data_IF_781883110899
#
_entry.id   IF_781883110899
#
_cell.length_a   1.000
_cell.length_b   1.000
_cell.length_c   1.000
_cell.angle_alpha   90.00
_cell.angle_beta   90.00
_cell.angle_gamma   90.00
#
_symmetry.space_group_name_H-M   'P 1'
#
loop_
_entity.id
_entity.type
_entity.pdbx_description
1 polymer ?
#
# COMPACT_ATOMS: atom_id res chain seq x y z
N UNK A 1 -3.57 4.22 26.02
CA UNK A 1 -3.73 4.24 26.20
C UNK A 1 -2.99 4.88 25.98
N UNK A 2 -3.04 4.95 25.49
CA UNK A 2 -2.56 5.51 24.82
C UNK A 2 -2.05 5.85 24.56
N UNK A 3 -1.53 5.90 24.29
CA UNK A 3 -1.22 6.12 23.38
C UNK A 3 -0.49 6.48 23.15
N UNK A 4 -0.28 6.56 22.64
CA UNK A 4 0.56 6.93 22.02
C UNK A 4 0.47 7.99 21.53
N UNK A 5 0.90 8.43 22.07
CA UNK A 5 0.69 9.28 21.25
C UNK A 5 0.26 9.61 20.33
N UNK A 6 0.75 9.91 19.93
CA UNK A 6 -0.10 9.62 19.08
C UNK A 6 -1.22 9.30 18.48
N UNK A 7 -1.08 9.21 18.71
CA UNK A 7 -1.67 9.16 18.07
C UNK A 7 -2.99 9.15 19.21
N UNK A 8 -2.73 8.83 19.76
CA UNK A 8 -3.69 9.36 20.64
C UNK A 8 -4.53 9.54 20.64
N UNK A 9 -4.91 9.45 20.27
CA UNK A 9 -5.71 9.41 20.17
C UNK A 9 -6.45 10.00 19.24
N UNK A 10 -6.41 9.42 18.73
CA UNK A 10 -7.52 10.19 18.09
C UNK A 10 -8.16 8.66 17.86
N UNK A 11 -8.90 8.82 18.05
CA UNK A 11 -9.42 7.76 18.28
C UNK A 11 -8.73 6.73 18.13
N UNK A 12 -8.05 7.11 18.49
CA UNK A 12 -7.57 6.47 18.85
C UNK A 12 -6.97 5.36 18.52
N UNK A 13 -6.90 6.13 18.38
CA UNK A 13 -5.83 5.36 18.14
C UNK A 13 -5.71 3.95 17.27
N UNK A 14 -6.12 3.72 16.78
CA UNK A 14 -6.16 2.72 16.04
C UNK A 14 -4.95 2.94 14.65
N UNK A 15 -4.11 1.97 14.59
CA UNK A 15 -2.69 2.30 13.04
C UNK A 15 -4.18 2.09 12.01
N UNK A 16 -3.57 2.93 11.23
CA UNK A 16 -3.71 2.28 9.55
C UNK A 16 -3.28 0.98 9.13
N UNK A 17 -3.75 -0.20 8.99
CA UNK A 17 -3.34 -1.20 8.21
C UNK A 17 -2.72 -1.09 6.61
N UNK A 18 -1.44 -1.47 6.41
CA UNK A 18 -1.35 -1.51 5.14
C UNK A 18 -1.28 -2.86 4.17
N UNK A 19 -1.42 -3.21 3.42
CA UNK A 19 -1.21 -4.48 2.70
C UNK A 19 -0.18 -4.19 1.86
N UNK A 20 1.02 -4.24 2.17
CA UNK A 20 2.37 -4.81 1.48
C UNK A 20 2.28 -6.16 0.32
N UNK A 21 2.66 -5.95 -1.05
CA UNK A 21 2.53 -6.86 -1.43
C UNK A 21 3.59 -6.63 -2.56
N UNK A 22 4.65 -7.61 -2.57
CA UNK A 22 6.12 -7.28 -3.30
C UNK A 22 6.24 -9.18 -3.39
N UNK A 23 6.60 -9.59 -4.54
CA UNK A 23 7.36 -10.79 -4.68
C UNK A 23 8.69 -11.06 -4.55
N UNK A 24 9.83 -9.79 -4.28
CA UNK A 24 10.72 -9.76 -3.65
C UNK A 24 10.89 -9.84 -1.95
N UNK A 25 11.69 -10.79 -1.34
CA UNK A 25 10.97 -10.92 0.20
C UNK A 25 12.08 -9.80 0.75
N UNK A 26 13.66 -9.44 0.00
CA UNK A 26 13.54 -8.56 0.92
C UNK A 26 13.10 -7.08 0.78
N UNK A 27 12.92 -7.10 -0.67
CA UNK A 27 12.31 -5.75 -0.96
C UNK A 27 10.85 -5.60 0.40
N UNK A 28 9.95 -6.68 0.45
CA UNK A 28 8.79 -7.06 0.99
C UNK A 28 9.31 -6.60 2.73
N UNK A 29 10.05 -7.16 3.33
CA UNK A 29 10.71 -6.94 4.40
C UNK A 29 11.03 -5.79 4.77
N UNK A 30 12.00 -5.52 4.37
CA UNK A 30 12.48 -4.08 3.84
C UNK A 30 11.22 -3.01 4.29
N UNK A 31 9.89 -2.82 3.53
CA UNK A 31 9.29 -1.89 3.20
C UNK A 31 8.61 -2.08 4.75
N UNK A 32 8.06 -3.40 5.38
CA UNK A 32 7.34 -3.78 6.00
C UNK A 32 7.77 -3.36 7.34
N UNK A 33 9.18 -3.24 7.64
CA UNK A 33 9.69 -3.09 9.00
C UNK A 33 9.74 -1.45 9.19
N UNK A 34 10.30 -0.70 7.74
CA UNK A 34 10.11 0.60 8.01
C UNK A 34 8.73 0.91 8.24
N UNK A 35 7.78 0.48 7.42
CA UNK A 35 6.69 1.20 7.83
C UNK A 35 6.06 0.64 9.12
N UNK A 36 5.94 -0.29 9.96
CA UNK A 36 5.57 -1.28 10.95
C UNK A 36 6.24 0.20 11.86
N UNK A 37 7.71 0.65 11.74
CA UNK A 37 8.50 1.45 12.54
C UNK A 37 7.58 2.74 12.81
N UNK A 38 7.06 3.44 11.80
CA UNK A 38 6.81 4.50 11.94
C UNK A 38 5.17 4.33 12.26
N UNK A 39 4.40 3.21 12.82
CA UNK A 39 3.63 3.32 13.32
C UNK A 39 1.98 2.64 12.50
N UNK A 40 2.17 1.84 11.55
CA UNK A 40 1.72 1.33 10.82
C UNK A 40 1.62 -0.28 10.90
N UNK A 41 -0.27 -0.78 10.81
CA UNK A 41 0.14 -2.19 10.79
C UNK A 41 0.07 -2.55 9.81
N UNK A 42 1.18 -3.91 9.00
CA UNK A 42 1.34 -3.78 8.20
C UNK A 42 1.05 -5.60 7.82
N UNK A 43 0.50 -6.21 7.04
CA UNK A 43 0.55 -7.61 6.51
C UNK A 43 1.19 -7.02 5.01
N UNK A 44 2.22 -8.69 5.26
CA UNK A 44 3.22 -8.62 3.66
C UNK A 44 2.22 -9.86 3.13
N UNK A 45 2.15 -9.98 1.67
CA UNK A 45 2.20 -10.76 0.67
C UNK A 45 3.34 -10.61 -1.12
N UNK A 46 3.41 -11.99 -1.13
CA UNK A 46 4.15 -12.25 -1.49
C UNK A 46 4.02 -12.52 -3.37
N UNK A 47 2.57 -12.67 -3.40
CA UNK A 47 2.31 -13.22 -4.62
C UNK A 47 0.97 -12.47 -4.54
N UNK A 48 -0.06 -12.35 -5.99
CA UNK A 48 -1.12 -11.87 -5.56
C UNK A 48 -1.83 -12.69 -5.23
N UNK A 49 -1.60 -13.87 -5.76
CA UNK A 49 -2.93 -15.07 -4.98
C UNK A 49 -3.27 -14.23 -3.37
N UNK A 50 -1.45 -14.56 -2.63
CA UNK A 50 -1.82 -13.99 -1.31
C UNK A 50 -2.41 -12.73 -1.17
N UNK A 51 -2.41 -12.15 -2.00
CA UNK A 51 -2.69 -10.65 -1.31
C UNK A 51 -4.22 -10.79 -1.30
N UNK A 52 -5.13 -11.29 -2.14
CA UNK A 52 -6.46 -11.57 -2.61
C UNK A 52 -6.72 -12.38 -1.68
N UNK A 53 -6.25 -13.70 -1.37
CA UNK A 53 -6.13 -14.23 -0.17
C UNK A 53 -6.78 -13.34 1.56
N UNK A 54 -5.64 -12.53 1.90
CA UNK A 54 -5.91 -11.87 3.19
C UNK A 54 -6.45 -10.37 2.57
N UNK A 55 -6.95 -10.08 1.55
CA UNK A 55 -7.95 -9.01 1.51
C UNK A 55 -9.24 -9.48 1.95
N UNK A 56 -9.77 -10.43 1.59
CA UNK A 56 -10.59 -11.32 1.74
C UNK A 56 -10.97 -11.79 3.50
N UNK A 57 -9.65 -11.85 3.66
CA UNK A 57 -9.88 -12.32 5.37
C UNK A 57 -9.99 -10.90 6.31
N UNK A 58 -9.36 -9.42 6.42
CA UNK A 58 -9.11 -9.07 7.10
C UNK A 58 -9.26 -7.41 6.46
N UNK A 59 -9.83 -6.00 7.05
CA UNK A 59 -9.73 -5.40 6.70
C UNK A 59 -8.03 -4.17 6.24
N UNK A 60 -8.46 -3.65 5.10
CA UNK A 60 -7.17 -3.03 4.75
C UNK A 60 -7.50 -1.32 4.76
N UNK A 61 -6.43 -0.38 5.50
CA UNK A 61 -6.66 0.88 4.55
C UNK A 61 -5.87 1.38 3.74
N UNK A 62 -5.26 0.63 3.09
CA UNK A 62 -4.55 1.53 2.46
C UNK A 62 -3.64 -0.17 1.55
N UNK A 63 -3.32 -0.09 0.32
CA UNK A 63 -2.87 -1.31 -0.36
C UNK A 63 -1.24 -0.40 -1.53
N UNK A 64 -0.12 -1.18 -0.80
CA UNK A 64 1.13 -0.98 -1.24
C UNK A 64 1.52 -1.97 -2.36
N UNK A 65 1.67 -1.79 -3.62
CA UNK A 65 1.57 -3.11 -4.12
C UNK A 65 2.73 -2.65 -5.84
N UNK A 66 3.30 -4.15 -5.59
CA UNK A 66 4.54 -3.82 -7.17
C UNK A 66 3.47 -4.07 -8.24
N UNK A 67 3.65 -3.19 -8.80
CA UNK A 67 2.77 -3.75 -10.45
C UNK A 67 2.88 -4.62 -10.92
N UNK A 68 4.26 -5.17 -11.31
CA UNK A 68 4.99 -6.22 -11.48
C UNK A 68 4.83 -7.57 -11.31
N UNK A 69 4.02 -8.34 -10.12
CA UNK A 69 4.61 -8.80 -9.46
C UNK A 69 4.54 -10.54 -10.65
N UNK A 70 5.34 -11.38 -10.16
CA UNK A 70 5.44 -12.82 -10.95
C UNK A 70 6.04 -12.66 -12.12
N UNK A 71 6.73 -11.42 -13.12
CA UNK A 71 6.49 -10.89 -13.93
C UNK A 71 5.38 -10.38 -15.33
N UNK A 72 4.37 -10.43 -14.35
CA UNK A 72 3.16 -9.76 -15.10
C UNK A 72 2.53 -8.38 -14.37
N UNK A 73 1.32 -7.72 -14.85
CA UNK A 73 1.31 -6.72 -14.55
C UNK A 73 0.05 -6.93 -13.20
N UNK A 74 -0.07 -8.32 -12.42
CA UNK A 74 -0.82 -8.30 -11.61
C UNK A 74 -1.22 -7.83 -10.52
N UNK A 75 -0.17 -6.28 -10.11
CA UNK A 75 -0.41 -5.30 -9.24
C UNK A 75 -1.33 -4.87 -9.56
N UNK A 76 -2.18 -4.38 -10.42
CA UNK A 76 -3.24 -3.96 -11.06
C UNK A 76 -4.37 -4.68 -10.73
N UNK A 77 -4.51 -6.25 -11.32
CA UNK A 77 -4.95 -6.86 -10.42
C UNK A 77 -5.39 -6.89 -9.28
N UNK A 78 -4.54 -6.87 -8.01
CA UNK A 78 -4.55 -6.93 -6.96
C UNK A 78 -5.69 -5.51 -6.63
N UNK A 79 -5.20 -4.43 -6.81
CA UNK A 79 -5.64 -3.09 -6.75
C UNK A 79 -7.08 -3.39 -7.15
N UNK A 80 -7.24 -4.03 -8.43
CA UNK A 80 -9.58 -4.24 -8.61
C UNK A 80 -9.38 -5.08 -8.10
N UNK A 81 -9.41 -6.05 -7.55
CA UNK A 81 -9.80 -6.75 -6.10
C UNK A 81 -9.91 -6.12 -5.02
N UNK A 82 -9.16 -5.19 -4.40
CA UNK A 82 -8.73 -4.50 -3.10
C UNK A 82 -10.29 -3.62 -3.33
N UNK A 83 -10.21 -2.99 -4.59
CA UNK A 83 -11.52 -1.55 -4.69
C UNK A 83 -12.74 -2.34 -4.74
N UNK A 84 -13.00 -3.66 -5.35
CA UNK A 84 -14.18 -4.45 -5.38
C UNK A 84 -14.62 -4.80 -3.61
N UNK A 85 -13.91 -4.85 -2.95
CA UNK A 85 -14.30 -4.75 -1.48
C UNK A 85 -14.33 -3.77 -0.30
N UNK A 86 -13.46 -2.84 -0.70
CA UNK A 86 -13.12 -1.66 -0.29
C UNK A 86 -13.09 -0.46 -1.03
N UNK A 87 -14.19 -0.08 -1.81
CA UNK A 87 -14.13 1.12 -2.90
C UNK A 87 -13.54 2.38 -2.29
N UNK A 88 -12.69 3.02 -3.50
CA UNK A 88 -11.46 4.05 -3.11
C UNK A 88 -10.29 3.82 -1.95
N UNK A 89 -10.16 2.30 -1.34
CA UNK A 89 -8.90 2.48 -0.89
C UNK A 89 -7.55 3.32 -1.64
N UNK A 90 -6.93 3.66 -0.74
CA UNK A 90 -5.89 4.17 -1.16
C UNK A 90 -4.97 3.43 -1.83
N UNK A 91 -4.04 3.68 -2.84
CA UNK A 91 -3.06 2.68 -3.72
C UNK A 91 -2.04 3.29 -3.74
N UNK A 92 -0.84 2.62 -3.27
CA UNK A 92 0.55 3.05 -4.28
C UNK A 92 0.83 1.70 -5.07
N UNK A 93 1.44 2.52 -6.03
CA UNK A 93 1.69 0.91 -7.02
C UNK A 93 3.39 1.51 -7.43
N UNK A 94 3.76 0.16 -7.32
CA UNK A 94 5.67 0.86 -7.42
C UNK A 94 5.79 -0.07 -8.86
N UNK A 95 6.28 0.51 -9.60
CA UNK A 95 6.90 0.24 -11.28
C UNK A 95 8.44 -0.06 -11.14
N UNK A 96 8.82 -0.43 -12.01
CA UNK A 96 10.33 -0.32 -12.55
C UNK A 96 10.54 0.47 -13.81
N UNK A 97 9.11 0.55 -14.64
CA UNK A 97 9.64 1.40 -15.85
C UNK A 97 8.09 1.78 -15.49
N UNK A 98 7.67 3.31 -15.45
CA UNK A 98 7.04 4.07 -16.11
C UNK A 98 6.59 4.74 -17.44
N UNK A 99 5.40 4.44 -17.52
CA UNK A 99 5.31 5.19 -19.09
C UNK A 99 4.12 6.39 -18.94
N UNK A 100 4.03 6.75 -19.89
CA UNK A 100 3.24 7.97 -19.88
C UNK A 100 1.60 6.73 -20.12
N UNK A 101 1.68 5.72 -20.62
CA UNK A 101 0.18 5.22 -20.94
C UNK A 101 -0.14 4.75 -19.65
N UNK A 102 0.78 4.03 -18.68
CA UNK A 102 0.45 3.80 -17.13
C UNK A 102 0.53 4.80 -16.14
N UNK A 103 0.86 6.28 -16.36
CA UNK A 103 0.83 7.49 -15.49
C UNK A 103 -0.64 7.92 -15.79
N UNK A 104 -1.31 7.86 -16.91
CA UNK A 104 -2.25 8.15 -17.45
C UNK A 104 -3.49 7.12 -16.55
N UNK A 105 -3.14 6.20 -16.80
CA UNK A 105 -3.98 5.14 -15.97
C UNK A 105 -3.94 4.80 -14.87
N UNK A 106 -3.12 5.32 -14.08
CA UNK A 106 -2.71 5.65 -12.89
C UNK A 106 -3.81 6.63 -12.05
N UNK A 107 -3.50 8.12 -13.09
CA UNK A 107 -4.29 8.69 -12.93
C UNK A 107 -5.78 9.02 -12.94
N UNK A 108 -6.25 7.81 -13.92
CA UNK A 108 -7.80 7.72 -14.08
C UNK A 108 -8.35 6.99 -12.68
N UNK A 109 -7.83 5.74 -12.32
CA UNK A 109 -7.70 5.05 -11.48
C UNK A 109 -7.21 5.77 -9.73
N UNK A 110 -6.73 6.88 -10.18
CA UNK A 110 -6.57 7.64 -8.63
C UNK A 110 -5.74 6.67 -7.55
N UNK A 111 -4.49 6.42 -8.54
CA UNK A 111 -3.67 5.44 -7.84
C UNK A 111 -2.24 6.45 -7.89
N UNK A 112 -1.75 6.25 -6.80
CA UNK A 112 -0.11 6.85 -6.02
C UNK A 112 0.40 6.01 -7.35
N UNK A 113 1.49 6.47 -8.60
CA UNK A 113 2.37 5.51 -8.77
C UNK A 113 3.87 6.17 -8.66
N UNK A 114 4.77 5.32 -7.85
CA UNK A 114 6.18 5.77 -7.50
C UNK A 114 7.06 4.76 -8.68
N UNK A 115 7.77 5.21 -8.80
CA UNK A 115 9.03 4.33 -9.66
C UNK A 115 10.29 4.27 -8.97
N UNK A 116 10.84 2.70 -9.84
CA UNK A 116 11.51 2.30 -8.87
C UNK A 116 12.94 2.97 -9.03
N UNK A 117 13.81 3.47 -8.37
CA UNK A 117 14.28 2.83 -6.82
C UNK A 117 13.86 3.22 -6.11
N UNK A 118 12.97 3.31 -5.22
CA UNK A 118 11.86 4.35 -4.04
C UNK A 118 12.73 4.44 -3.13
N UNK A 119 12.48 5.85 -2.83
CA UNK A 119 13.42 6.26 -1.97
C UNK A 119 12.80 6.19 -0.29
N UNK A 120 13.10 5.79 0.33
CA UNK A 120 12.33 5.30 1.75
C UNK A 120 11.36 6.95 2.41
N UNK A 121 12.18 8.12 2.38
CA UNK A 121 11.66 9.17 2.32
C UNK A 121 10.06 9.39 1.34
N UNK A 122 10.17 9.07 0.34
CA UNK A 122 9.25 9.42 -0.74
C UNK A 122 8.02 8.64 -0.57
N UNK A 123 7.99 7.36 -0.23
CA UNK A 123 7.67 6.59 0.23
C UNK A 123 6.63 6.47 1.61
N UNK A 124 7.44 7.07 2.10
CA UNK A 124 6.91 7.35 3.47
C UNK A 124 5.75 8.50 3.50
N UNK A 125 6.20 9.76 2.54
CA UNK A 125 5.53 10.93 2.71
C UNK A 125 4.25 10.32 2.01
N UNK A 126 4.50 9.72 0.71
CA UNK A 126 3.06 9.23 -0.07
C UNK A 126 2.15 8.85 0.95
N UNK A 127 2.59 8.04 1.59
CA UNK A 127 1.67 6.97 2.83
C UNK A 127 1.17 7.95 3.67
N UNK A 128 2.15 8.39 4.09
CA UNK A 128 1.62 9.69 5.60
C UNK A 128 0.44 10.74 5.17
N UNK A 129 0.69 11.21 3.08
CA UNK A 129 -0.19 12.18 2.62
C UNK A 129 -1.78 11.36 2.58
N UNK A 130 -1.54 9.80 2.17
CA UNK A 130 -3.13 8.89 1.75
C UNK A 130 -3.60 8.84 2.96
N UNK A 131 -3.10 8.44 4.35
CA UNK A 131 -2.96 8.31 5.66
C UNK A 131 -4.06 9.22 6.18
N UNK A 132 -3.75 10.58 6.12
CA UNK A 132 -4.15 11.97 6.39
C UNK A 132 -5.75 11.69 5.63
N UNK A 133 -5.30 11.78 4.29
CA UNK A 133 -6.51 12.05 3.56
C UNK A 133 -7.68 10.93 3.78
N UNK A 134 -7.54 9.71 3.80
CA UNK A 134 -8.44 9.23 4.40
C UNK A 134 -9.22 9.47 5.64
N UNK A 135 -8.64 9.59 6.77
CA UNK A 135 -8.87 10.13 8.28
C UNK A 135 -10.18 11.33 7.86
N UNK A 136 -9.64 12.32 6.94
CA UNK A 136 -10.43 13.42 6.79
C UNK A 136 -12.17 13.02 6.60
#
# INVERSE_FOLDING_TARGET
MVTTPGCILVGMGERPTILVVDDDSSVLLTYSMILRHHGYEVIGAATAREAKVVLGERRFDMLVCDLALEGSRSGLDVLDFARSLYPGIPAVLLTGYATRELAEEAERKRITLLSKPIEVKDLLDNISRLARKQSA
#
